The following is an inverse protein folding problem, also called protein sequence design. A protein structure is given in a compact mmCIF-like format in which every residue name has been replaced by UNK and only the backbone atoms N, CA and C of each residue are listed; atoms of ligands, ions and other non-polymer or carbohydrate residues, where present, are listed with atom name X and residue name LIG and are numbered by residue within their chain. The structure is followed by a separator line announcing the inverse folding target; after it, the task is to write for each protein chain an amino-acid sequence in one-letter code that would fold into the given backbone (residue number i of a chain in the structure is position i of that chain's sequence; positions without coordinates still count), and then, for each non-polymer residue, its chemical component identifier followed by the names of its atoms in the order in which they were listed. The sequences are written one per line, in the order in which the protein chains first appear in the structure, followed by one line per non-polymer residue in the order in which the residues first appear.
data_IF_325984679557
#
_entry.id   IF_325984679557
#
_cell.length_a   1.000
_cell.length_b   1.000
_cell.length_c   1.000
_cell.angle_alpha   90.00
_cell.angle_beta   90.00
_cell.angle_gamma   90.00
#
_symmetry.space_group_name_H-M   'P 1'
#
loop_
_entity.id
_entity.type
_entity.pdbx_description
1 polymer ?
#
# COMPACT_ATOMS: atom_id res chain seq x y z
N UNK A 1 -35.24 64.17 -27.99
CA UNK A 1 -34.85 64.33 -26.24
C UNK A 1 -35.10 62.85 -26.27
N UNK A 2 -35.70 61.70 -26.11
CA UNK A 2 -35.43 60.14 -25.71
C UNK A 2 -34.55 59.41 -26.44
N UNK A 3 -34.79 60.05 -27.89
CA UNK A 3 -33.66 59.01 -29.27
C UNK A 3 -32.28 60.08 -28.86
N UNK A 4 -32.08 60.81 -28.38
CA UNK A 4 -31.00 61.57 -28.11
C UNK A 4 -30.20 61.63 -27.03
N UNK A 5 -30.82 61.27 -25.61
CA UNK A 5 -30.53 60.32 -24.94
C UNK A 5 -30.15 58.89 -25.00
N UNK A 6 -30.69 58.42 -25.77
CA UNK A 6 -30.35 57.15 -26.30
C UNK A 6 -29.53 57.37 -27.14
N UNK A 7 -29.08 57.55 -27.61
CA UNK A 7 -27.56 57.56 -28.58
C UNK A 7 -26.73 58.18 -27.62
N UNK A 8 -26.46 58.98 -26.58
CA UNK A 8 -25.29 58.98 -25.63
C UNK A 8 -25.19 57.76 -25.36
N UNK A 9 -26.47 56.74 -24.88
CA UNK A 9 -26.02 55.92 -23.73
C UNK A 9 -25.27 54.84 -24.46
N UNK A 10 -25.37 54.54 -25.96
CA UNK A 10 -24.97 53.37 -27.18
C UNK A 10 -23.24 53.53 -27.16
N UNK A 11 -22.98 54.61 -26.46
CA UNK A 11 -21.51 55.28 -27.44
C UNK A 11 -20.42 54.59 -26.89
N UNK A 12 -20.68 53.06 -27.14
CA UNK A 12 -19.44 51.90 -27.22
C UNK A 12 -18.00 52.10 -27.13
N UNK A 13 -17.57 53.06 -28.29
CA UNK A 13 -17.21 53.57 -28.46
C UNK A 13 -16.02 54.51 -27.06
N UNK A 14 -16.65 54.96 -26.08
CA UNK A 14 -16.88 55.87 -25.23
C UNK A 14 -16.86 55.05 -23.86
N UNK A 15 -17.40 53.81 -23.57
CA UNK A 15 -17.07 53.16 -22.55
C UNK A 15 -16.02 52.81 -21.55
N UNK A 16 -16.12 53.42 -20.52
CA UNK A 16 -15.17 54.38 -19.50
C UNK A 16 -14.06 54.61 -20.41
N UNK A 17 -14.50 56.21 -20.96
CA UNK A 17 -13.51 57.19 -21.34
C UNK A 17 -13.72 58.13 -20.53
N UNK A 18 -15.24 58.05 -19.95
CA UNK A 18 -15.09 58.74 -18.41
C UNK A 18 -14.28 58.80 -17.58
N UNK A 19 -13.58 57.74 -17.33
CA UNK A 19 -13.23 56.56 -16.05
C UNK A 19 -11.34 57.61 -15.85
N UNK A 20 -11.16 58.51 -15.62
CA UNK A 20 -9.89 59.49 -15.68
C UNK A 20 -8.43 58.68 -15.04
N UNK A 21 -8.93 57.52 -14.22
CA UNK A 21 -8.15 56.72 -13.74
C UNK A 21 -8.33 55.44 -13.68
N UNK A 22 -8.24 54.84 -14.74
CA UNK A 22 -8.86 52.90 -14.75
C UNK A 22 -8.01 51.88 -13.98
N UNK A 23 -6.91 52.19 -13.71
CA UNK A 23 -6.25 51.46 -12.73
C UNK A 23 -6.94 51.73 -11.22
N UNK A 24 -7.46 53.05 -11.13
CA UNK A 24 -7.45 53.26 -9.32
C UNK A 24 -9.00 52.17 -9.81
N UNK A 25 -9.45 52.66 -10.69
CA UNK A 25 -11.30 52.74 -10.61
C UNK A 25 -11.19 50.86 -10.79
N UNK A 26 -10.47 50.03 -11.11
CA UNK A 26 -10.57 48.72 -11.08
C UNK A 26 -10.06 48.35 -9.77
N UNK A 27 -9.11 48.91 -8.76
CA UNK A 27 -8.78 48.34 -7.50
C UNK A 27 -10.13 49.36 -6.47
N UNK A 28 -11.18 49.86 -7.00
CA UNK A 28 -11.60 50.75 -5.85
C UNK A 28 -12.68 49.39 -6.21
N UNK A 29 -13.49 49.28 -6.96
CA UNK A 29 -14.55 48.23 -7.32
C UNK A 29 -13.98 46.94 -6.60
N UNK A 30 -12.85 46.67 -6.71
CA UNK A 30 -12.34 44.84 -6.34
C UNK A 30 -12.43 44.15 -7.57
N UNK A 31 -12.36 44.82 -8.64
CA UNK A 31 -12.49 44.14 -10.15
C UNK A 31 -11.23 43.24 -9.91
N UNK A 32 -11.16 42.12 -11.09
CA UNK A 32 -10.32 41.14 -11.31
C UNK A 32 -9.16 42.02 -12.42
N UNK A 33 -8.38 42.42 -12.12
CA UNK A 33 -7.18 42.76 -13.44
C UNK A 33 -6.38 41.75 -14.10
N UNK A 34 -6.86 41.99 -14.95
CA UNK A 34 -6.01 40.88 -16.14
C UNK A 34 -4.66 41.63 -17.31
N UNK A 35 -3.87 41.57 -16.80
CA UNK A 35 -2.68 42.67 -17.25
C UNK A 35 -2.44 42.87 -18.81
N UNK A 36 -2.01 41.06 -19.61
CA UNK A 36 -2.10 40.86 -21.01
C UNK A 36 -2.04 39.84 -21.29
N UNK A 37 -2.45 39.10 -22.45
CA UNK A 37 -2.34 37.77 -22.63
C UNK A 37 -0.69 37.43 -23.35
N UNK A 38 -0.41 38.27 -23.36
CA UNK A 38 1.50 37.70 -23.35
C UNK A 38 2.12 38.51 -23.16
N UNK A 39 3.03 38.98 -22.01
CA UNK A 39 4.29 39.23 -20.93
C UNK A 39 4.97 38.43 -21.22
N UNK A 40 6.17 39.49 -21.19
CA UNK A 40 7.95 39.24 -21.69
C UNK A 40 8.26 39.13 -20.07
N UNK A 41 7.65 37.97 -19.63
CA UNK A 41 8.06 38.03 -17.55
C UNK A 41 9.41 37.80 -17.42
N UNK A 42 10.24 38.78 -17.00
CA UNK A 42 11.49 39.53 -17.25
C UNK A 42 12.25 39.62 -18.08
N UNK A 43 11.46 39.70 -19.19
CA UNK A 43 12.28 39.78 -20.33
C UNK A 43 13.85 38.92 -21.19
N UNK A 44 13.94 38.07 -20.52
CA UNK A 44 15.20 37.40 -20.67
C UNK A 44 14.96 35.80 -20.31
N UNK A 45 15.76 34.78 -20.11
CA UNK A 45 15.74 33.12 -19.43
C UNK A 45 16.77 32.98 -18.67
N UNK A 46 17.31 34.07 -17.88
CA UNK A 46 18.03 33.80 -17.05
C UNK A 46 17.10 33.28 -15.49
N UNK A 47 17.82 32.96 -14.37
CA UNK A 47 16.74 32.23 -13.33
C UNK A 47 16.61 33.21 -13.24
N UNK A 48 15.35 32.80 -12.05
CA UNK A 48 15.00 33.69 -10.98
C UNK A 48 14.56 32.89 -9.53
N UNK A 49 15.05 33.64 -8.14
CA UNK A 49 14.48 33.38 -6.79
C UNK A 49 13.44 33.68 -6.92
N UNK A 50 12.07 33.07 -5.61
CA UNK A 50 11.20 33.63 -5.34
C UNK A 50 11.12 35.04 -5.43
N UNK A 51 12.06 35.06 -4.38
CA UNK A 51 11.99 36.58 -4.01
C UNK A 51 11.63 37.78 -5.42
N UNK A 52 12.45 37.40 -6.42
CA UNK A 52 12.97 38.41 -7.84
C UNK A 52 11.90 38.48 -8.18
N UNK A 53 10.98 37.27 -8.07
CA UNK A 53 9.76 37.06 -9.21
C UNK A 53 8.69 37.88 -8.42
N UNK A 54 8.56 37.70 -7.08
CA UNK A 54 7.69 38.10 -6.18
C UNK A 54 8.26 39.61 -6.47
N UNK A 55 9.38 40.32 -6.41
CA UNK A 55 9.68 41.70 -6.99
C UNK A 55 8.98 42.38 -8.02
N UNK A 56 9.42 41.61 -8.97
CA UNK A 56 8.91 41.73 -10.61
C UNK A 56 7.18 41.78 -9.85
N UNK A 57 6.30 41.48 -9.80
CA UNK A 57 4.98 41.25 -9.71
C UNK A 57 4.66 42.33 -8.68
N UNK A 58 5.71 42.92 -8.17
CA UNK A 58 5.32 44.23 -7.19
C UNK A 58 5.57 45.57 -8.41
N UNK A 59 6.31 45.19 -8.85
CA UNK A 59 6.86 46.60 -9.58
C UNK A 59 5.82 45.96 -11.08
N UNK A 60 4.71 45.36 -11.46
CA UNK A 60 3.78 45.33 -12.13
C UNK A 60 2.37 45.57 -11.35
N UNK A 61 2.43 46.23 -10.08
CA UNK A 61 1.44 45.95 -9.62
C UNK A 61 0.77 45.51 -9.15
N UNK A 62 1.07 44.04 -9.09
CA UNK A 62 0.18 42.93 -8.85
C UNK A 62 -0.78 42.98 -7.40
N UNK A 63 -0.05 43.27 -6.34
CA UNK A 63 -0.52 43.17 -5.20
C UNK A 63 -1.23 44.86 -4.88
N UNK A 64 -1.56 45.55 -5.77
CA UNK A 64 -2.41 46.52 -5.50
C UNK A 64 -3.78 46.09 -5.88
N UNK A 65 -4.07 45.18 -6.36
CA UNK A 65 -5.61 44.65 -6.87
C UNK A 65 -6.13 43.66 -6.15
N UNK A 66 -7.36 43.17 -5.49
CA UNK A 66 -7.59 42.02 -4.72
C UNK A 66 -7.26 41.04 -5.33
N UNK A 67 -7.32 40.98 -6.60
CA UNK A 67 -7.28 39.67 -7.93
C UNK A 67 -6.25 40.56 -9.11
N UNK A 68 -5.29 39.61 -9.25
CA UNK A 68 -3.98 40.30 -10.34
C UNK A 68 -4.23 39.36 -11.23
N UNK A 69 -3.87 38.71 -12.75
CA UNK A 69 -3.77 38.04 -13.33
C UNK A 69 -2.58 38.41 -14.74
N UNK A 70 -1.70 37.65 -15.28
CA UNK A 70 -1.25 37.73 -16.37
C UNK A 70 -1.13 36.52 -17.04
N UNK A 71 -0.74 36.05 -18.46
CA UNK A 71 0.03 35.14 -19.29
C UNK A 71 1.37 35.46 -19.88
N UNK A 72 2.12 34.85 -19.55
CA UNK A 72 3.57 34.83 -20.03
C UNK A 72 3.46 34.47 -21.39
N UNK A 73 4.42 35.94 -22.24
CA UNK A 73 4.30 35.36 -23.64
C UNK A 73 5.06 33.81 -24.15
N UNK A 74 4.74 33.19 -25.32
CA UNK A 74 5.00 31.77 -25.77
C UNK A 74 6.59 32.42 -26.60
N UNK A 75 7.68 32.56 -25.51
CA UNK A 75 9.17 33.05 -25.49
C UNK A 75 9.38 32.23 -24.60
N UNK A 76 10.09 31.49 -24.83
CA UNK A 76 10.95 30.63 -23.85
C UNK A 76 12.38 31.72 -23.73
N UNK A 77 13.30 32.14 -24.60
CA UNK A 77 13.93 33.51 -24.48
C UNK A 77 13.88 34.64 -23.97
N UNK A 78 12.60 35.13 -23.96
CA UNK A 78 11.88 36.31 -23.18
C UNK A 78 11.44 36.51 -21.86
N UNK A 79 11.26 35.10 -21.09
CA UNK A 79 10.37 34.67 -19.57
C UNK A 79 11.40 33.86 -18.82
N UNK A 80 11.31 34.34 -17.67
CA UNK A 80 11.84 33.95 -16.54
C UNK A 80 11.82 32.34 -16.27
N UNK A 81 12.80 31.47 -15.41
CA UNK A 81 12.01 30.24 -14.59
C UNK A 81 13.00 30.64 -13.16
N UNK A 82 11.80 30.08 -12.37
CA UNK A 82 11.72 30.25 -11.05
C UNK A 82 12.53 28.76 -10.58
N UNK A 83 14.03 28.82 -9.85
CA UNK A 83 14.04 27.83 -9.52
C UNK A 83 14.38 27.39 -8.05
N UNK A 84 14.04 28.01 -7.15
CA UNK A 84 14.23 28.02 -5.83
C UNK A 84 13.03 27.27 -5.17
N UNK A 85 12.06 26.90 -5.65
CA UNK A 85 10.58 26.38 -5.43
C UNK A 85 10.44 25.62 -4.14
N UNK A 86 11.54 24.38 -4.54
CA UNK A 86 11.50 22.72 -3.66
C UNK A 86 10.98 22.18 -4.04
N UNK A 87 9.93 22.63 -5.29
CA UNK A 87 8.63 21.80 -5.70
C UNK A 87 8.76 21.14 -6.98
N UNK A 88 10.19 21.90 -7.98
CA UNK A 88 10.25 21.81 -9.17
C UNK A 88 10.92 23.11 -9.98
N UNK A 89 11.28 23.28 -11.08
CA UNK A 89 11.17 24.55 -11.42
C UNK A 89 9.99 25.02 -12.04
N UNK A 90 9.35 26.45 -12.42
CA UNK A 90 8.63 27.00 -13.06
C UNK A 90 8.95 27.99 -14.15
N UNK A 91 8.82 26.86 -15.16
CA UNK A 91 9.29 28.26 -16.46
C UNK A 91 8.04 29.26 -16.83
N UNK A 92 7.91 30.85 -17.04
CA UNK A 92 7.21 31.28 -17.42
C UNK A 92 6.26 31.73 -18.63
N UNK A 93 7.25 31.18 -19.37
CA UNK A 93 6.85 30.89 -20.70
C UNK A 93 5.35 30.61 -21.16
N UNK A 94 4.56 31.14 -21.19
CA UNK A 94 3.30 30.64 -21.47
C UNK A 94 2.38 30.44 -20.46
N UNK A 95 2.53 30.31 -19.48
CA UNK A 95 2.24 30.55 -17.67
C UNK A 95 1.45 30.89 -17.73
N UNK A 96 0.33 30.68 -16.68
CA UNK A 96 -0.95 31.44 -16.52
C UNK A 96 -0.56 31.72 -15.30
N UNK A 97 -0.17 33.48 -14.64
CA UNK A 97 -0.15 33.71 -13.43
C UNK A 97 -1.07 34.37 -12.81
N UNK A 98 -1.31 33.92 -11.30
CA UNK A 98 -2.59 34.89 -10.86
C UNK A 98 -2.32 34.90 -9.37
N UNK A 99 -2.45 36.07 -8.94
CA UNK A 99 -2.23 36.19 -7.34
C UNK A 99 -3.14 37.34 -6.89
N UNK A 100 -3.47 36.61 -5.27
CA UNK A 100 -4.34 37.14 -5.01
C UNK A 100 -3.69 37.38 -3.89
N UNK A 101 -4.69 38.59 -2.78
CA UNK A 101 -4.06 39.32 -1.44
C UNK A 101 -2.90 40.25 -1.78
N UNK A 102 -2.42 40.66 -0.77
CA UNK A 102 -1.73 41.74 -0.45
C UNK A 102 0.01 41.30 -0.58
N UNK A 103 0.83 42.54 -0.99
CA UNK A 103 2.53 41.76 -0.40
C UNK A 103 2.56 41.45 0.94
N UNK A 104 2.14 42.00 1.43
CA UNK A 104 2.23 40.88 3.18
C UNK A 104 1.26 39.65 3.23
N UNK A 105 0.41 39.37 2.54
CA UNK A 105 -0.55 37.78 2.72
C UNK A 105 -0.96 37.61 1.30
N UNK A 106 -0.30 37.17 0.60
CA UNK A 106 -0.70 36.80 -1.02
C UNK A 106 -0.64 35.08 -0.79
N UNK A 107 -1.68 35.08 -2.32
CA UNK A 107 -1.19 33.81 -2.63
C UNK A 107 -1.35 33.68 -3.99
N UNK A 108 -0.02 32.97 -4.29
CA UNK A 108 0.08 32.96 -6.16
C UNK A 108 -0.22 31.84 -6.64
N UNK A 109 -0.75 31.80 -7.54
CA UNK A 109 -1.17 30.57 -8.76
C UNK A 109 -0.41 30.45 -9.84
N UNK A 110 0.28 29.33 -10.27
CA UNK A 110 0.78 29.78 -11.53
C UNK A 110 0.77 28.08 -12.28
N UNK A 111 0.06 28.55 -13.10
CA UNK A 111 -0.34 27.16 -14.52
C UNK A 111 0.46 27.06 -15.65
N UNK A 112 1.61 26.27 -15.62
CA UNK A 112 2.51 26.05 -16.00
C UNK A 112 1.54 25.47 -18.22
N UNK A 113 2.34 25.26 -19.29
CA UNK A 113 1.91 25.10 -19.97
C UNK A 113 2.04 23.68 -20.08
N UNK A 114 1.63 22.85 -21.20
CA UNK A 114 2.01 21.31 -21.95
C UNK A 114 3.52 21.16 -21.86
N UNK A 115 4.35 22.25 -22.51
CA UNK A 115 6.05 22.79 -22.53
C UNK A 115 6.68 23.56 -22.05
N UNK A 116 7.62 23.42 -21.17
CA UNK A 116 8.65 24.13 -20.79
C UNK A 116 10.04 24.45 -21.09
N UNK A 117 11.17 24.92 -20.61
CA UNK A 117 12.19 24.92 -20.84
C UNK A 117 12.99 25.31 -19.36
N UNK A 118 14.14 25.47 -19.46
CA UNK A 118 15.00 25.82 -18.72
C UNK A 118 14.71 25.06 -17.18
N UNK A 119 14.61 22.94 -17.49
CA UNK A 119 13.87 22.32 -16.62
C UNK A 119 12.76 22.60 -15.72
N UNK A 120 12.01 23.22 -16.18
CA UNK A 120 10.56 23.77 -15.57
C UNK A 120 9.84 22.48 -15.73
N UNK A 121 8.60 22.16 -15.27
CA UNK A 121 7.64 21.16 -14.94
C UNK A 121 6.26 22.20 -15.89
N UNK A 122 6.09 20.86 -16.64
CA UNK A 122 5.05 20.72 -17.70
C UNK A 122 3.93 20.55 -17.19
N UNK A 123 2.44 21.33 -17.74
CA UNK A 123 0.98 20.77 -16.77
C UNK A 123 0.60 20.42 -15.68
N UNK A 124 0.89 21.39 -15.01
CA UNK A 124 1.03 21.51 -13.67
C UNK A 124 0.80 22.67 -12.54
N UNK A 125 0.19 22.76 -11.48
CA UNK A 125 -0.16 23.78 -10.80
C UNK A 125 0.75 24.19 -9.74
N UNK A 126 1.75 25.30 -9.81
CA UNK A 126 2.40 25.76 -8.55
C UNK A 126 2.08 27.12 -7.54
N UNK A 127 1.76 26.26 -6.41
CA UNK A 127 0.81 27.79 -5.55
C UNK A 127 1.50 28.04 -4.80
N UNK A 128 2.77 29.29 -4.43
CA UNK A 128 2.79 29.71 -3.46
C UNK A 128 2.06 30.80 -2.22
N UNK A 129 2.26 29.99 -0.86
CA UNK A 129 1.73 31.23 -0.08
C UNK A 129 2.18 31.49 0.90
N UNK A 130 1.97 32.77 1.52
CA UNK A 130 2.29 33.89 2.30
C UNK A 130 1.84 34.67 3.18
N UNK A 131 1.40 34.49 4.56
CA UNK A 131 1.08 35.35 5.27
C UNK A 131 1.45 35.98 6.21
N UNK A 132 2.87 36.71 5.81
CA UNK A 132 3.66 37.52 6.04
C UNK A 132 4.16 37.01 7.85
N UNK A 133 4.96 38.41 9.02
CA UNK A 133 5.73 37.67 9.98
C UNK A 133 5.13 36.84 10.71
N UNK A 134 6.35 35.13 10.74
CA UNK A 134 6.07 34.46 11.24
C UNK A 134 5.75 33.35 11.16
N UNK A 135 5.10 33.44 9.70
CA UNK A 135 4.47 32.75 8.60
C UNK A 135 5.87 31.51 8.17
N UNK A 136 5.63 30.33 7.53
CA UNK A 136 6.65 29.74 6.89
C UNK A 136 6.21 29.66 5.44
N UNK A 137 6.28 31.00 4.63
CA UNK A 137 6.10 30.91 3.41
C UNK A 137 7.02 29.58 2.38
N UNK A 138 6.04 29.36 1.19
CA UNK A 138 6.67 28.33 0.32
C UNK A 138 5.94 27.66 -0.44
N UNK A 139 6.13 27.35 -1.63
CA UNK A 139 5.67 26.42 -2.79
C UNK A 139 4.88 25.19 -2.56
N UNK A 140 4.25 24.88 -2.78
CA UNK A 140 3.38 23.86 -3.53
C UNK A 140 3.39 23.41 -4.84
N UNK A 141 3.31 22.13 -4.92
CA UNK A 141 2.83 21.60 -6.60
C UNK A 141 2.12 20.84 -6.70
N UNK A 142 0.84 20.87 -7.44
CA UNK A 142 -0.49 20.01 -7.25
C UNK A 142 0.22 18.86 -8.18
N UNK A 143 0.01 17.97 -7.81
CA UNK A 143 0.26 16.39 -8.61
C UNK A 143 -1.04 16.14 -9.45
N UNK A 144 -0.80 16.63 -10.75
CA UNK A 144 -1.39 16.76 -12.13
C UNK A 144 -0.85 15.56 -13.06
N UNK A 145 -1.59 14.43 -13.32
CA UNK A 145 -1.31 14.06 -14.28
C UNK A 145 -2.17 13.70 -15.54
N UNK A 146 -1.93 13.97 -16.55
CA UNK A 146 -2.40 13.17 -18.02
C UNK A 146 -2.31 11.62 -18.36
N UNK A 147 -3.61 10.80 -17.60
CA UNK A 147 -3.36 9.32 -17.86
C UNK A 147 -3.49 8.59 -16.77
N UNK A 148 -2.89 7.53 -17.02
CA UNK A 148 -3.09 6.28 -15.78
C UNK A 148 -2.03 5.85 -15.05
N UNK A 149 -0.96 5.26 -15.79
CA UNK A 149 -0.04 4.94 -15.71
C UNK A 149 1.17 5.27 -14.70
N UNK A 150 2.06 4.78 -13.50
CA UNK A 150 2.96 5.04 -13.10
C UNK A 150 4.45 4.33 -13.43
N UNK A 151 5.38 4.98 -13.61
CA UNK A 151 6.39 4.20 -14.66
C UNK A 151 6.83 4.33 -13.03
N UNK A 152 8.10 3.14 -12.90
CA UNK A 152 9.21 3.08 -11.65
C UNK A 152 8.65 2.74 -10.09
N UNK A 153 8.94 3.08 -8.90
CA UNK A 153 8.80 2.92 -7.62
C UNK A 153 8.11 3.70 -7.15
N UNK A 154 6.80 3.43 -6.12
CA UNK A 154 6.12 4.30 -5.46
C UNK A 154 6.42 4.08 -3.85
N UNK A 155 8.07 5.08 -3.24
CA UNK A 155 7.96 4.92 -2.32
C UNK A 155 7.59 5.57 -0.80
N UNK A 156 7.36 4.96 0.25
CA UNK A 156 6.23 5.38 1.34
C UNK A 156 8.24 5.44 2.31
N UNK A 157 8.28 6.51 2.59
CA UNK A 157 9.23 6.57 3.93
C UNK A 157 8.79 7.23 5.09
N UNK A 158 8.67 6.26 5.96
CA UNK A 158 8.06 7.06 7.60
C UNK A 158 8.85 5.49 8.65
N UNK A 159 9.32 5.63 9.72
CA UNK A 159 9.86 4.79 10.56
C UNK A 159 8.66 4.63 11.57
N UNK A 160 7.87 5.41 11.53
CA UNK A 160 6.58 4.28 11.97
C UNK A 160 5.55 3.69 10.50
N UNK A 161 4.47 3.21 10.99
CA UNK A 161 3.41 2.91 9.88
C UNK A 161 3.10 3.33 8.98
N UNK A 162 3.42 2.97 7.67
CA UNK A 162 2.62 3.48 6.28
C UNK A 162 1.91 2.24 6.30
N UNK A 163 0.84 2.29 5.54
CA UNK A 163 -0.24 1.48 5.34
C UNK A 163 -1.49 2.50 4.16
N UNK A 164 -1.50 1.09 3.41
CA UNK A 164 -2.92 1.32 2.33
C UNK A 164 -3.94 0.82 3.21
N UNK A 165 -4.82 1.91 2.84
CA UNK A 165 -6.30 1.44 3.75
C UNK A 165 -7.38 1.85 2.52
N UNK A 166 -8.54 0.62 3.01
CA UNK A 166 -9.81 1.31 2.37
C UNK A 166 -10.40 1.35 3.67
N UNK A 167 -11.58 2.62 3.71
CA UNK A 167 -11.93 2.93 4.71
C UNK A 167 -13.38 2.78 4.32
N UNK A 168 -14.35 2.75 5.38
CA UNK A 168 -15.81 2.97 5.45
C UNK A 168 -15.64 4.30 5.51
N UNK A 169 -16.97 4.97 5.37
CA UNK A 169 -17.88 6.55 5.29
C UNK A 169 -17.85 7.28 6.68
N UNK A 170 -17.83 6.29 7.53
CA UNK A 170 -17.48 6.79 8.62
C UNK A 170 -16.41 7.09 9.50
N UNK A 171 -15.18 6.70 8.36
CA UNK A 171 -14.02 6.75 9.14
C UNK A 171 -13.39 5.54 9.92
N UNK A 172 -14.17 4.30 9.64
CA UNK A 172 -13.16 2.83 10.56
C UNK A 172 -12.92 2.63 9.05
N UNK A 173 -11.74 1.79 9.25
CA UNK A 173 -11.23 1.12 8.37
C UNK A 173 -11.68 -0.51 7.80
N UNK A 174 -11.90 -0.72 6.59
CA UNK A 174 -12.35 -1.86 5.78
C UNK A 174 -11.29 -2.78 5.83
N UNK A 175 -10.28 -2.03 5.42
CA UNK A 175 -8.66 -3.21 4.92
C UNK A 175 -7.44 -2.11 5.73
N UNK A 176 -6.38 -2.82 5.77
CA UNK A 176 -5.18 -2.91 6.37
C UNK A 176 -4.16 -3.73 5.39
N UNK A 177 -3.40 -3.05 4.61
CA UNK A 177 -2.21 -3.69 4.35
C UNK A 177 -0.77 -2.68 5.26
N UNK A 178 -0.19 -3.43 5.99
CA UNK A 178 0.98 -2.49 6.53
C UNK A 178 2.16 -3.50 7.27
N UNK A 179 3.38 -2.55 7.26
CA UNK A 179 4.67 -3.22 7.88
C UNK A 179 4.71 -2.37 9.20
N UNK A 180 5.45 -2.54 10.30
CA UNK A 180 5.92 -1.72 11.47
C UNK A 180 7.21 -1.85 11.28
N UNK A 181 7.96 -0.76 11.82
CA UNK A 181 9.20 -1.50 11.28
C UNK A 181 9.82 -2.20 12.58
N UNK A 182 10.55 -2.91 12.48
CA UNK A 182 11.36 -4.33 13.71
C UNK A 182 9.88 -5.76 13.91
N UNK A 183 8.49 -5.21 13.53
CA UNK A 183 7.33 -6.21 13.32
C UNK A 183 7.69 -7.74 13.00
N UNK A 184 6.68 -8.52 13.46
CA UNK A 184 6.76 -9.67 12.56
C UNK A 184 6.98 -10.25 11.38
N UNK A 185 5.99 -9.02 10.68
CA UNK A 185 5.72 -9.52 9.06
C UNK A 185 5.05 -8.23 8.15
N UNK A 186 4.78 -8.57 7.11
CA UNK A 186 3.82 -7.88 6.29
C UNK A 186 2.30 -8.13 6.51
N UNK A 187 1.65 -7.57 7.03
CA UNK A 187 0.06 -7.35 7.82
C UNK A 187 -1.09 -7.21 6.59
N UNK A 188 -2.20 -7.96 6.36
CA UNK A 188 -3.28 -7.83 5.82
C UNK A 188 -4.38 -8.09 6.63
N UNK A 189 -5.32 -7.15 6.73
CA UNK A 189 -6.49 -7.52 8.04
C UNK A 189 -7.65 -6.78 6.69
N UNK A 190 -9.30 -7.21 7.70
CA UNK A 190 -10.37 -6.52 7.42
C UNK A 190 -10.50 -5.36 7.98
N UNK A 191 -9.38 -4.58 8.60
CA UNK A 191 -10.04 -3.19 9.35
C UNK A 191 -10.64 -4.05 10.77
N UNK A 192 -11.84 -2.89 10.98
CA UNK A 192 -12.81 -2.95 12.01
C UNK A 192 -13.65 -4.29 11.95
N UNK A 193 -13.77 -4.86 10.43
CA UNK A 193 -14.80 -6.05 10.11
C UNK A 193 -14.50 -7.53 10.92
N UNK A 194 -12.94 -6.92 11.46
CA UNK A 194 -12.64 -8.24 12.54
C UNK A 194 -11.99 -9.10 11.45
N UNK A 195 -11.49 -10.59 12.09
CA UNK A 195 -10.59 -11.95 11.37
C UNK A 195 -9.47 -12.05 11.69
N UNK A 196 -8.84 -10.83 12.30
CA UNK A 196 -7.30 -10.88 12.65
C UNK A 196 -6.60 -10.90 11.22
N UNK A 197 -5.22 -10.73 12.12
CA UNK A 197 -4.18 -10.34 10.97
C UNK A 197 -3.99 -12.14 10.15
N UNK A 198 -3.76 -11.78 8.39
CA UNK A 198 -2.91 -12.55 7.95
C UNK A 198 -1.71 -11.92 7.91
N UNK A 199 -0.56 -12.89 8.22
CA UNK A 199 1.02 -12.47 8.07
C UNK A 199 1.66 -13.31 7.57
N UNK A 200 2.58 -12.59 6.55
CA UNK A 200 4.14 -13.10 5.81
C UNK A 200 5.00 -12.87 6.64
N UNK A 201 5.22 -13.53 7.41
CA UNK A 201 6.29 -13.47 8.30
C UNK A 201 7.84 -13.08 7.84
N UNK A 202 8.55 -12.71 8.68
CA UNK A 202 9.78 -12.18 8.39
C UNK A 202 11.24 -13.34 8.52
N UNK A 203 10.55 -14.55 9.00
CA UNK A 203 10.74 -15.63 9.39
C UNK A 203 10.51 -17.04 8.32
N UNK A 204 9.93 -16.47 7.13
CA UNK A 204 9.83 -16.96 5.79
C UNK A 204 7.82 -17.70 6.76
N UNK A 205 7.48 -17.44 7.07
CA UNK A 205 5.97 -18.25 7.38
C UNK A 205 5.39 -17.68 6.94
N UNK A 206 4.01 -18.28 6.64
CA UNK A 206 2.85 -17.29 6.30
C UNK A 206 1.94 -18.28 7.65
N UNK A 207 1.05 -16.87 8.57
CA UNK A 207 0.25 -16.65 9.77
C UNK A 207 -1.22 -16.55 9.14
N UNK A 208 -2.52 -17.60 9.29
CA UNK A 208 -3.53 -17.10 9.04
C UNK A 208 -3.95 -17.51 10.61
N UNK A 209 -4.26 -15.98 11.69
CA UNK A 209 -4.58 -16.41 12.63
C UNK A 209 -3.90 -17.10 13.76
N UNK A 210 -3.97 -18.43 14.10
CA UNK A 210 -3.27 -18.87 15.49
C UNK A 210 -2.57 -19.97 13.97
N UNK A 211 -2.83 -20.37 13.22
CA UNK A 211 -2.29 -21.68 12.20
C UNK A 211 -0.87 -21.03 11.37
N UNK A 212 -0.19 -22.14 11.67
CA UNK A 212 1.60 -21.54 10.31
C UNK A 212 1.51 -22.38 10.09
N UNK A 213 1.78 -21.72 8.64
CA UNK A 213 2.36 -22.48 7.16
C UNK A 213 4.20 -22.05 7.11
N UNK A 214 4.55 -23.15 8.02
CA UNK A 214 6.35 -22.81 8.10
C UNK A 214 7.11 -23.01 6.82
N UNK A 215 8.33 -22.26 6.44
CA UNK A 215 9.07 -22.38 5.49
C UNK A 215 9.25 -23.50 5.40
N UNK A 216 9.19 -24.70 6.06
CA UNK A 216 10.20 -26.12 6.02
C UNK A 216 8.71 -26.92 5.23
N UNK A 217 7.59 -26.26 4.85
CA UNK A 217 6.46 -27.12 4.21
C UNK A 217 5.64 -28.17 5.39
N UNK A 218 6.10 -27.91 6.88
CA UNK A 218 5.03 -28.15 8.14
C UNK A 218 3.65 -26.81 8.55
N UNK A 219 3.12 -27.75 9.20
CA UNK A 219 1.79 -26.93 9.39
C UNK A 219 1.66 -26.96 10.86
N UNK A 220 1.53 -25.85 11.44
CA UNK A 220 1.13 -25.60 13.11
C UNK A 220 -0.60 -25.58 13.04
N UNK A 221 -0.92 -25.94 13.84
CA UNK A 221 -2.57 -25.31 14.30
C UNK A 221 -2.91 -26.35 15.43
N UNK A 222 -3.89 -25.94 16.46
CA UNK A 222 -4.52 -26.61 17.06
C UNK A 222 -5.36 -27.87 16.76
N UNK A 223 -6.07 -27.74 15.44
CA UNK A 223 -6.00 -29.03 15.15
C UNK A 223 -5.49 -30.41 14.96
N UNK A 224 -4.67 -30.63 15.48
CA UNK A 224 -3.58 -31.60 15.35
C UNK A 224 -3.00 -32.27 17.04
N UNK A 225 -3.52 -31.25 17.92
CA UNK A 225 -3.68 -31.69 19.26
C UNK A 225 -3.22 -30.94 20.26
N UNK A 226 -2.62 -29.56 19.71
CA UNK A 226 -2.09 -28.41 20.45
C UNK A 226 -1.33 -28.80 20.88
N UNK A 227 -0.18 -28.01 21.56
CA UNK A 227 0.82 -28.31 22.48
C UNK A 227 1.89 -28.65 22.24
N UNK A 228 3.02 -29.56 22.48
CA UNK A 228 4.36 -30.64 21.80
C UNK A 228 3.78 -31.20 20.64
N UNK A 229 2.50 -31.31 20.29
CA UNK A 229 1.52 -32.16 18.92
C UNK A 229 1.29 -31.16 17.85
N UNK A 230 1.37 -30.07 18.34
CA UNK A 230 0.82 -28.74 17.05
C UNK A 230 1.18 -28.88 15.83
N UNK A 231 2.73 -29.41 15.72
CA UNK A 231 2.87 -29.82 14.20
C UNK A 231 2.34 -30.84 13.59
N UNK A 232 1.77 -30.63 12.73
CA UNK A 232 1.50 -31.90 11.74
C UNK A 232 2.16 -33.01 10.93
N UNK A 233 3.41 -32.84 11.09
CA UNK A 233 4.03 -33.71 10.72
C UNK A 233 4.11 -34.88 12.48
N UNK A 234 4.63 -33.82 13.41
CA UNK A 234 4.97 -34.57 14.67
C UNK A 234 3.14 -35.73 14.80
N UNK A 235 2.19 -34.75 14.20
CA UNK A 235 0.81 -35.53 14.59
C UNK A 235 0.60 -37.16 14.19
N UNK A 236 1.34 -37.22 12.20
CA UNK A 236 0.92 -38.24 11.93
C UNK A 236 2.32 -39.27 12.26
N UNK A 237 3.17 -38.70 13.00
CA UNK A 237 4.44 -39.45 13.17
C UNK A 237 4.12 -40.31 14.50
N UNK A 238 3.02 -39.65 15.37
CA UNK A 238 2.40 -40.26 16.74
C UNK A 238 1.25 -41.07 17.03
N UNK A 239 0.22 -40.60 15.73
CA UNK A 239 -1.04 -40.81 15.44
C UNK A 239 -1.08 -42.31 14.01
N UNK A 240 -0.75 -42.45 13.68
CA UNK A 240 -0.40 -42.77 12.17
C UNK A 240 0.43 -44.32 12.17
N UNK A 241 -0.41 -45.54 11.96
CA UNK A 241 0.63 -46.86 11.71
C UNK A 241 1.56 -46.62 10.40
N UNK A 242 2.97 -46.55 10.84
CA UNK A 242 4.19 -46.79 10.02
C UNK A 242 4.70 -47.86 9.16
N UNK A 243 4.40 -48.73 9.86
CA UNK A 243 5.10 -50.07 9.48
C UNK A 243 4.04 -51.37 10.33
N UNK A 244 3.84 -52.46 9.94
CA UNK A 244 3.62 -53.76 10.38
C UNK A 244 4.56 -55.10 9.94
N UNK A 245 4.67 -55.65 11.46
CA UNK A 245 5.67 -56.60 11.43
C UNK A 245 5.10 -58.41 11.86
N UNK A 246 5.57 -59.38 11.89
CA UNK A 246 5.69 -60.25 12.29
C UNK A 246 6.38 -60.29 13.77
N UNK A 247 6.02 -60.45 14.89
CA UNK A 247 6.76 -60.40 16.44
C UNK A 247 7.69 -61.86 16.06
N UNK A 248 8.26 -61.46 17.50
CA UNK A 248 9.12 -63.07 17.92
C UNK A 248 8.13 -64.34 17.81
N UNK A 249 8.61 -65.19 17.17
CA UNK A 249 8.02 -66.99 17.17
C UNK A 249 7.90 -67.29 19.09
N UNK A 250 6.90 -67.40 19.03
CA UNK A 250 6.53 -68.41 20.15
C UNK A 250 6.09 -69.59 19.99
N UNK A 251 5.89 -70.53 21.14
CA UNK A 251 5.91 -72.26 20.78
C UNK A 251 5.02 -72.21 22.37
N UNK A 252 3.16 -72.65 21.89
CA UNK A 252 2.55 -72.71 22.53
C UNK A 252 2.71 -74.05 23.68
N UNK A 253 2.08 -74.19 24.57
CA UNK A 253 2.52 -74.82 25.76
C UNK A 253 1.40 -76.30 24.57
N UNK A 254 1.30 -77.36 25.74
CA UNK A 254 0.24 -78.71 24.75
C UNK A 254 -0.72 -78.43 24.74
N UNK A 255 -1.02 -79.09 23.28
CA UNK A 255 -2.47 -78.45 22.84
C UNK A 255 -3.80 -79.83 23.26
N UNK A 256 -4.65 -79.29 23.17
CA UNK A 256 -5.83 -79.78 23.33
C UNK A 256 -6.10 -79.92 21.79
N UNK A 257 -6.94 -80.87 21.07
CA UNK A 257 -8.03 -81.33 19.91
C UNK A 257 -8.19 -79.76 19.36
N UNK A 258 -9.00 -79.33 19.85
CA UNK A 258 -9.18 -77.39 20.10
C UNK A 258 -8.40 -76.71 20.78
N UNK A 259 -7.87 -76.01 19.89
CA UNK A 259 -7.18 -75.19 20.48
C UNK A 259 -7.11 -73.36 19.63
N UNK A 260 -7.28 -72.38 20.58
CA UNK A 260 -7.20 -70.85 19.99
C UNK A 260 -6.16 -70.23 20.74
N UNK A 261 -5.77 -69.77 19.67
CA UNK A 261 -4.22 -68.51 20.51
C UNK A 261 -4.85 -67.05 21.09
N UNK A 262 -4.12 -66.60 21.46
CA UNK A 262 -4.58 -65.34 22.21
C UNK A 262 -4.86 -64.30 21.02
N UNK A 263 -5.61 -62.90 21.11
CA UNK A 263 -5.61 -61.89 20.08
C UNK A 263 -4.18 -61.00 19.90
N UNK A 264 -4.33 -61.25 18.53
CA UNK A 264 -3.27 -60.57 17.71
C UNK A 264 -2.45 -61.55 17.17
N UNK A 265 -2.81 -63.02 17.67
CA UNK A 265 -1.43 -63.78 17.32
C UNK A 265 -1.95 -64.78 15.77
N UNK A 266 -0.95 -65.32 15.52
CA UNK A 266 -1.03 -66.22 14.08
C UNK A 266 -0.30 -67.46 14.10
N UNK A 267 -0.79 -68.56 13.39
CA UNK A 267 -0.01 -69.47 13.55
C UNK A 267 0.73 -69.43 12.33
N UNK A 268 2.16 -70.02 12.19
CA UNK A 268 3.37 -69.65 11.65
C UNK A 268 4.09 -71.26 11.71
N UNK A 269 3.68 -72.38 12.04
CA UNK A 269 3.96 -73.62 11.93
C UNK A 269 3.61 -74.34 13.04
N UNK A 270 4.25 -75.67 12.65
CA UNK A 270 3.38 -77.11 13.73
C UNK A 270 4.96 -77.68 14.78
N UNK A 271 4.67 -78.27 15.44
CA UNK A 271 5.45 -79.13 16.23
C UNK A 271 5.28 -80.19 16.54
N UNK A 272 5.64 -81.73 16.15
CA UNK A 272 4.82 -83.03 16.24
C UNK A 272 6.19 -84.02 16.74
N UNK A 273 5.26 -84.77 17.80
CA UNK A 273 5.85 -86.14 17.36
C UNK A 273 5.80 -87.15 16.67
N UNK A 274 4.78 -87.16 15.70
CA UNK A 274 5.05 -87.61 14.22
C UNK A 274 3.48 -88.07 14.67
N UNK A 275 2.24 -88.38 14.98
CA UNK A 275 1.60 -88.73 15.50
C UNK A 275 0.57 -87.79 14.54
N UNK A 276 0.07 -88.25 13.35
CA UNK A 276 -0.98 -88.07 11.98
C UNK A 276 -2.07 -87.00 13.44
N UNK A 277 -2.60 -86.99 14.16
CA UNK A 277 -3.67 -86.34 14.78
C UNK A 277 -2.82 -85.79 16.13
N UNK A 278 -2.75 -84.58 15.96
CA UNK A 278 -2.51 -83.31 17.21
C UNK A 278 -3.31 -83.72 18.26
N UNK A 279 -2.73 -84.49 18.99
CA UNK A 279 -4.29 -84.94 19.97
C UNK A 279 -3.12 -84.56 21.61
N UNK A 280 -2.22 -84.08 21.91
CA UNK A 280 -1.72 -83.23 22.57
C UNK A 280 -0.34 -84.22 22.98
N UNK A 281 0.44 -83.74 24.39
CA UNK A 281 1.37 -84.26 24.81
C UNK A 281 2.45 -83.32 24.50
N UNK A 282 3.05 -83.62 23.22
CA UNK A 282 4.58 -82.78 22.88
C UNK A 282 4.33 -81.98 21.63
N UNK A 283 3.06 -81.99 20.79
CA UNK A 283 2.32 -81.44 20.01
C UNK A 283 2.41 -79.71 20.08
N UNK A 284 2.54 -79.29 18.93
CA UNK A 284 2.71 -77.60 19.71
C UNK A 284 2.51 -76.89 18.37
N UNK A 285 1.98 -75.73 18.51
CA UNK A 285 1.84 -74.84 17.62
C UNK A 285 2.97 -73.33 17.58
N UNK A 286 3.81 -72.93 16.83
CA UNK A 286 4.40 -71.74 16.48
C UNK A 286 3.47 -70.54 15.89
N UNK A 287 3.45 -69.84 16.96
CA UNK A 287 2.61 -68.69 16.48
C UNK A 287 3.81 -67.60 17.30
N UNK A 288 3.16 -66.39 15.93
CA UNK A 288 3.96 -64.99 16.38
C UNK A 288 2.43 -63.99 16.37
N UNK A 289 2.77 -62.94 17.33
CA UNK A 289 2.26 -61.46 17.10
C UNK A 289 2.13 -61.13 15.49
N UNK A 290 1.40 -60.32 15.77
CA UNK A 290 1.09 -59.50 14.22
C UNK A 290 1.27 -57.85 15.42
N UNK A 291 1.96 -56.97 14.70
CA UNK A 291 2.52 -55.90 15.48
C UNK A 291 2.44 -54.54 14.36
N UNK A 292 2.17 -53.60 14.79
CA UNK A 292 2.18 -52.42 13.92
C UNK A 292 2.86 -51.40 15.08
N UNK A 293 3.51 -50.10 14.33
CA UNK A 293 4.38 -49.64 14.77
C UNK A 293 3.53 -48.24 14.40
N UNK A 294 3.31 -47.51 15.85
CA UNK A 294 3.24 -46.19 16.11
C UNK A 294 3.62 -45.48 17.05
N UNK A 295 4.46 -44.20 16.30
CA UNK A 295 5.67 -43.17 17.07
C UNK A 295 6.77 -44.11 16.77
N UNK A 296 6.74 -44.47 18.39
CA UNK A 296 8.53 -45.27 18.62
C UNK A 296 7.95 -46.72 18.99
N UNK A 297 6.59 -47.26 19.29
CA UNK A 297 5.81 -48.28 19.73
C UNK A 297 5.42 -49.11 18.87
N UNK A 298 6.31 -50.38 19.04
CA UNK A 298 5.41 -51.64 18.55
C UNK A 298 4.35 -51.96 19.18
N UNK A 299 2.94 -52.44 18.73
CA UNK A 299 1.92 -52.44 19.63
C UNK A 299 1.72 -53.85 18.50
N UNK A 300 0.93 -54.66 19.58
CA UNK A 300 0.46 -56.25 19.39
C UNK A 300 -1.02 -56.00 19.02
N UNK A 301 -1.67 -56.41 17.73
CA UNK A 301 -2.71 -56.09 17.28
C UNK A 301 -4.00 -57.01 17.91
N UNK A 302 -5.34 -56.40 18.07
CA UNK A 302 -6.09 -57.10 18.83
C UNK A 302 -6.99 -57.94 17.58
N UNK A 303 -7.03 -59.61 18.16
CA UNK A 303 -8.28 -59.52 17.44
C UNK A 303 -9.94 -59.50 18.28
N UNK A 304 -10.39 -59.58 17.06
CA UNK A 304 -12.58 -59.40 17.47
C UNK A 304 -12.82 -60.46 17.11
#
# INVERSE_FOLDING_TARGET
ETVDQAAGAMQKSQNGGDIPDKDLFVRQIGAALALSGGVAVGGDSNPWTTAEFITWLESCGAFNHPYWMCKGSWDYAGNKVITDTGCGNICLAGAVIEVMGTRGAMTIRITTPTTTSGDGVPSTQFIYINHGDGYAPGWRREFSRTGDEMTGNLYLKNDGRVNFCIMNEDGTPRMWIFKDKGSDGIHINNGNDGGGDFIFGKDGNFRAGAAIYANNGDVFGTAWGGGNAAWLSSYLYLNMVKAIRLGPVALSGGLWRDFQLGGGQVVTGFHTDGDWEMQGGDDKVYYRPIQYLIGTQWVTAPSV
#
